data_IF_100086242029
#
_entry.id   IF_100086242029
#
_cell.length_a   1.000
_cell.length_b   1.000
_cell.length_c   1.000
_cell.angle_alpha   90.00
_cell.angle_beta   90.00
_cell.angle_gamma   90.00
#
_symmetry.space_group_name_H-M   'P 1'
#
loop_
_entity.id
_entity.type
_entity.pdbx_description
1 polymer ?
#
# COMPACT_ATOMS: atom_id res chain seq x y z
N UNK A 1 0.33 17.16 -22.51
CA UNK A 1 1.22 16.12 -22.69
C UNK A 1 0.80 14.91 -22.97
N UNK A 2 1.45 14.26 -23.68
CA UNK A 2 0.89 13.06 -24.44
C UNK A 2 2.17 11.63 -23.71
N UNK A 3 1.43 11.01 -22.97
CA UNK A 3 1.91 10.04 -22.26
C UNK A 3 1.67 8.71 -22.92
N UNK A 4 2.65 8.69 -24.18
CA UNK A 4 2.77 7.39 -24.78
C UNK A 4 3.98 7.61 -25.63
N UNK A 5 4.75 6.23 -25.70
CA UNK A 5 6.33 6.22 -26.00
C UNK A 5 7.49 6.91 -25.47
N UNK A 6 7.57 6.82 -24.24
CA UNK A 6 8.94 6.92 -23.28
C UNK A 6 9.68 5.69 -23.56
N UNK A 7 10.45 5.01 -24.77
CA UNK A 7 11.29 3.91 -24.81
C UNK A 7 12.32 3.66 -23.40
N UNK A 8 11.45 2.90 -22.91
CA UNK A 8 13.06 2.93 -21.83
C UNK A 8 14.25 2.90 -21.74
N UNK A 9 15.02 3.21 -21.04
CA UNK A 9 15.94 3.84 -21.21
C UNK A 9 17.24 2.43 -21.18
N UNK A 10 18.55 2.25 -22.53
CA UNK A 10 18.59 1.19 -22.89
C UNK A 10 19.56 0.50 -21.31
N UNK A 11 19.92 1.18 -20.31
CA UNK A 11 20.38 0.30 -18.97
C UNK A 11 19.12 0.17 -18.13
N UNK A 12 18.07 -0.11 -18.37
CA UNK A 12 16.99 -0.61 -17.34
C UNK A 12 16.24 -2.11 -18.51
N UNK A 13 16.56 -1.88 -19.68
CA UNK A 13 16.22 -3.23 -20.14
C UNK A 13 17.06 -4.45 -19.87
N UNK A 14 18.01 -3.74 -20.23
CA UNK A 14 19.72 -4.31 -19.37
C UNK A 14 19.48 -5.04 -18.19
N UNK A 15 18.87 -4.55 -17.16
CA UNK A 15 18.84 -4.55 -15.60
C UNK A 15 17.92 -5.63 -15.52
N UNK A 16 16.54 -5.54 -15.96
CA UNK A 16 15.96 -6.56 -16.30
C UNK A 16 15.76 -8.07 -16.93
N UNK A 17 16.64 -8.34 -17.65
CA UNK A 17 17.34 -8.91 -18.25
C UNK A 17 18.08 -10.13 -17.19
N UNK A 18 18.91 -9.23 -16.12
CA UNK A 18 19.63 -10.03 -15.14
C UNK A 18 18.44 -10.37 -13.68
N UNK A 19 17.33 -10.12 -14.05
CA UNK A 19 16.86 -10.58 -12.99
C UNK A 19 15.93 -11.48 -13.07
N UNK A 20 15.95 -12.52 -11.64
CA UNK A 20 14.56 -13.58 -12.15
C UNK A 20 13.50 -12.96 -12.71
N UNK A 21 12.83 -13.62 -13.48
CA UNK A 21 11.62 -13.47 -13.84
C UNK A 21 10.53 -14.50 -14.05
N UNK A 22 9.73 -14.45 -13.63
CA UNK A 22 8.54 -15.69 -13.99
C UNK A 22 6.79 -15.27 -14.34
N UNK A 23 6.70 -15.73 -14.99
CA UNK A 23 5.37 -16.24 -15.80
C UNK A 23 4.16 -16.77 -14.60
N UNK A 24 3.76 -15.65 -14.76
CA UNK A 24 2.04 -15.72 -13.67
C UNK A 24 1.06 -16.10 -14.17
N UNK A 25 0.72 -15.64 -15.35
CA UNK A 25 -0.18 -16.29 -17.00
C UNK A 25 0.61 -16.06 -17.81
N UNK A 26 0.18 -17.12 -18.61
CA UNK A 26 0.54 -16.95 -20.40
C UNK A 26 0.86 -16.26 -21.20
N UNK A 27 -0.08 -15.05 -20.91
CA UNK A 27 -0.90 -14.05 -21.36
C UNK A 27 -1.19 -12.77 -20.83
N UNK A 28 -0.18 -12.72 -19.60
CA UNK A 28 0.54 -11.13 -19.23
C UNK A 28 1.84 -11.13 -19.17
N UNK A 29 2.67 -9.78 -18.78
CA UNK A 29 4.07 -9.74 -18.82
C UNK A 29 4.52 -10.30 -17.27
N UNK A 30 5.57 -10.94 -17.57
CA UNK A 30 6.64 -11.51 -16.65
C UNK A 30 6.47 -10.47 -15.20
N UNK A 31 6.94 -11.15 -13.82
CA UNK A 31 7.18 -10.50 -13.02
C UNK A 31 8.45 -11.02 -13.04
N UNK A 32 9.40 -9.52 -12.39
CA UNK A 32 11.01 -9.61 -12.30
C UNK A 32 10.47 -9.59 -10.71
N UNK A 33 12.02 -10.09 -10.25
CA UNK A 33 12.24 -10.08 -8.78
C UNK A 33 13.10 -9.03 -8.57
N UNK A 34 12.89 -7.85 -7.84
CA UNK A 34 13.26 -6.81 -7.33
C UNK A 34 13.37 -6.58 -5.55
N UNK A 35 14.84 -6.74 -5.28
CA UNK A 35 15.10 -6.60 -3.80
C UNK A 35 14.28 -7.64 -3.09
N UNK A 36 13.84 -9.04 -3.36
CA UNK A 36 13.24 -10.05 -3.25
C UNK A 36 11.76 -10.07 -3.01
N UNK A 37 11.21 -8.76 -4.09
CA UNK A 37 10.10 -8.70 -4.37
C UNK A 37 9.71 -9.00 -5.69
N UNK A 38 8.12 -9.38 -6.00
CA UNK A 38 7.72 -9.68 -7.30
C UNK A 38 7.17 -8.17 -7.98
N UNK A 39 7.53 -8.04 -9.02
CA UNK A 39 6.70 -6.54 -9.38
C UNK A 39 6.81 -6.85 -10.91
N UNK A 40 5.90 -5.92 -11.73
CA UNK A 40 5.74 -5.37 -13.31
C UNK A 40 7.01 -4.68 -13.39
N UNK A 41 7.74 -4.79 -14.97
CA UNK A 41 8.56 -3.55 -14.64
C UNK A 41 8.26 -2.29 -14.90
N UNK A 42 7.17 -1.82 -14.77
CA UNK A 42 6.55 -0.23 -14.65
C UNK A 42 6.88 0.21 -12.89
N UNK A 43 6.48 -1.18 -11.95
CA UNK A 43 6.62 -0.93 -10.93
C UNK A 43 8.22 -0.95 -10.84
N UNK A 44 9.14 -1.53 -10.93
CA UNK A 44 10.55 -1.19 -10.76
C UNK A 44 11.43 -0.01 -11.20
N UNK A 45 10.24 0.40 -12.45
CA UNK A 45 11.32 1.68 -12.65
C UNK A 45 10.45 2.72 -11.47
N UNK A 46 9.28 2.47 -11.15
CA UNK A 46 8.51 3.73 -10.50
C UNK A 46 9.63 3.46 -9.22
N UNK A 47 9.68 2.39 -8.47
CA UNK A 47 10.66 2.16 -7.33
C UNK A 47 11.79 2.92 -7.59
N UNK A 48 12.60 2.50 -8.49
CA UNK A 48 14.02 3.31 -8.70
C UNK A 48 13.72 4.89 -9.09
N UNK A 49 12.70 5.11 -10.11
CA UNK A 49 12.60 6.69 -9.52
C UNK A 49 12.25 7.54 -8.21
N UNK A 50 11.75 6.91 -7.62
CA UNK A 50 11.13 7.24 -5.86
C UNK A 50 12.87 6.87 -5.41
N UNK A 51 13.13 5.90 -5.43
CA UNK A 51 14.47 5.95 -4.72
C UNK A 51 15.30 7.03 -5.05
N UNK A 52 15.68 7.59 -6.23
CA UNK A 52 16.79 8.53 -6.94
C UNK A 52 15.82 10.25 -6.33
N UNK A 53 14.93 10.04 -6.63
CA UNK A 53 14.12 11.55 -6.16
C UNK A 53 13.31 11.99 -5.03
N UNK A 54 13.11 10.54 -3.91
CA UNK A 54 12.50 11.26 -3.08
C UNK A 54 13.32 11.19 -2.16
N UNK A 55 12.83 12.48 -1.95
CA UNK A 55 13.72 13.08 -0.06
C UNK A 55 12.18 13.08 0.35
N UNK A 56 12.69 12.32 1.63
CA UNK A 56 11.72 12.00 3.03
C UNK A 56 11.77 13.69 3.87
N UNK A 57 10.78 14.53 4.28
CA UNK A 57 10.64 15.39 5.41
C UNK A 57 10.72 15.09 7.00
N UNK A 58 10.20 15.81 8.00
CA UNK A 58 10.37 15.26 9.05
C UNK A 58 8.94 15.21 9.03
N UNK A 59 7.72 15.94 8.65
CA UNK A 59 6.71 16.23 8.60
C UNK A 59 5.87 14.76 8.08
N UNK A 60 6.41 14.08 7.35
CA UNK A 60 5.66 12.77 6.01
C UNK A 60 5.22 11.88 7.21
N UNK A 61 4.33 11.30 6.34
CA UNK A 61 3.47 10.03 7.04
C UNK A 61 3.49 9.29 5.59
N UNK A 62 4.16 8.46 5.51
CA UNK A 62 4.38 7.22 4.51
C UNK A 62 3.07 6.06 4.86
N UNK A 63 2.12 5.81 3.94
CA UNK A 63 1.39 4.84 4.05
C UNK A 63 1.85 3.59 3.43
N UNK A 64 2.00 2.61 4.41
CA UNK A 64 2.56 1.07 3.35
C UNK A 64 1.46 -0.11 4.00
N UNK A 65 1.72 -1.21 3.12
CA UNK A 65 0.57 -2.12 3.26
C UNK A 65 0.95 -3.27 2.26
N UNK A 66 0.74 -4.88 2.51
CA UNK A 66 0.37 -5.69 1.27
C UNK A 66 -1.04 -5.22 0.93
N UNK A 67 -1.15 -5.70 -0.82
CA UNK A 67 -2.27 -5.27 -1.46
C UNK A 67 -3.53 -6.06 -0.60
N UNK A 68 -4.53 -5.70 -0.49
CA UNK A 68 -5.68 -5.61 -0.06
C UNK A 68 -6.35 -5.86 1.22
N UNK A 69 -5.29 -5.37 2.05
CA UNK A 69 -5.23 -5.02 3.41
C UNK A 69 -5.64 -3.95 4.40
N UNK A 70 -6.77 -3.17 3.39
CA UNK A 70 -7.75 -2.14 3.90
C UNK A 70 -6.53 -0.89 3.84
N UNK A 71 -6.24 -0.68 2.67
CA UNK A 71 -5.46 0.42 2.36
C UNK A 71 -6.40 1.61 2.08
N UNK A 72 -7.77 1.65 1.57
CA UNK A 72 -8.69 2.60 1.54
C UNK A 72 -9.28 3.18 2.81
N UNK A 73 -9.26 2.30 3.33
CA UNK A 73 -9.86 2.36 4.63
C UNK A 73 -8.83 3.35 5.63
N UNK A 74 -7.37 2.69 5.68
CA UNK A 74 -6.23 3.53 6.28
C UNK A 74 -6.00 4.95 5.62
N UNK A 75 -6.01 5.40 4.62
CA UNK A 75 -5.70 6.55 3.96
C UNK A 75 -6.78 7.66 4.16
N UNK A 76 -8.53 7.35 4.50
CA UNK A 76 -9.57 7.28 4.80
C UNK A 76 -9.42 8.32 6.46
N UNK A 77 -8.91 7.10 7.20
CA UNK A 77 -8.78 7.75 8.13
C UNK A 77 -7.92 8.64 8.69
N UNK A 78 -6.23 8.37 8.10
CA UNK A 78 -4.98 9.35 8.31
C UNK A 78 -5.49 10.76 7.48
N UNK A 79 -6.51 10.97 6.19
CA UNK A 79 -6.59 12.04 6.19
C UNK A 79 -7.33 12.62 7.14
N UNK A 80 -8.33 12.13 7.28
CA UNK A 80 -9.31 12.67 8.19
C UNK A 80 -8.77 13.11 9.20
N UNK A 81 -8.24 12.14 9.91
CA UNK A 81 -6.96 12.63 11.47
C UNK A 81 -6.30 13.87 10.96
N UNK A 82 -5.39 14.06 10.35
CA UNK A 82 -4.80 15.03 10.01
C UNK A 82 -5.24 16.21 9.88
N UNK A 83 -6.91 16.00 8.67
CA UNK A 83 -7.95 17.29 8.80
C UNK A 83 -7.91 17.75 10.47
N UNK A 84 -7.61 17.34 11.29
CA UNK A 84 -8.92 17.43 12.44
C UNK A 84 -10.23 17.25 12.46
N UNK A 85 -10.77 16.50 11.17
CA UNK A 85 -12.35 16.12 10.95
C UNK A 85 -12.73 17.36 10.42
N UNK A 86 -12.16 18.73 9.88
CA UNK A 86 -12.26 20.04 9.51
C UNK A 86 -12.80 19.62 7.95
N UNK A 87 -13.54 19.23 7.28
CA UNK A 87 -13.95 19.66 5.89
C UNK A 87 -15.11 19.86 6.38
N UNK A 88 -15.81 21.40 6.47
CA UNK A 88 -17.10 22.23 6.20
C UNK A 88 -17.89 22.11 4.93
N UNK A 89 -17.03 21.60 4.10
CA UNK A 89 -17.62 21.03 2.42
C UNK A 89 -18.28 19.67 2.86
N UNK A 90 -19.63 19.47 2.64
CA UNK A 90 -20.64 18.43 2.34
C UNK A 90 -20.23 17.57 1.29
N UNK A 91 -19.15 18.27 0.27
CA UNK A 91 -18.59 17.69 -1.22
C UNK A 91 -17.28 16.37 -0.04
N UNK A 92 -18.03 15.49 0.35
CA UNK A 92 -16.60 14.37 0.95
C UNK A 92 -15.59 14.25 0.09
N UNK A 93 -14.50 14.58 0.08
CA UNK A 93 -13.05 14.75 -0.50
C UNK A 93 -12.68 13.70 -0.62
N UNK A 94 -13.47 12.21 0.02
CA UNK A 94 -12.98 11.04 -0.12
C UNK A 94 -13.71 10.35 -1.04
N UNK A 95 -15.03 11.20 -1.79
CA UNK A 95 -15.84 10.38 -2.72
C UNK A 95 -15.12 10.97 -3.95
N UNK A 96 -14.95 12.50 -4.37
CA UNK A 96 -14.78 12.80 -5.54
C UNK A 96 -13.39 13.01 -5.88
N UNK A 97 -12.13 12.92 -4.89
CA UNK A 97 -10.70 12.96 -4.97
C UNK A 97 -10.40 11.41 -4.46
N UNK A 98 -9.92 10.73 -5.14
CA UNK A 98 -8.78 9.34 -4.87
C UNK A 98 -8.28 10.46 -4.06
N UNK A 99 -8.34 9.88 -2.29
CA UNK A 99 -7.93 10.45 -1.21
C UNK A 99 -6.89 11.55 -0.81
N UNK A 100 -6.09 11.60 -1.67
CA UNK A 100 -5.04 12.38 -1.37
C UNK A 100 -4.58 13.58 -2.70
N UNK A 101 -4.48 14.39 -2.58
CA UNK A 101 -4.33 15.29 -3.69
C UNK A 101 -2.60 15.09 -4.66
N UNK A 102 -2.52 15.27 -5.51
CA UNK A 102 -1.27 14.97 -5.85
C UNK A 102 -0.44 15.67 -6.25
N UNK A 103 -0.04 16.96 -5.29
CA UNK A 103 0.97 17.72 -4.87
C UNK A 103 1.87 17.29 -3.52
N UNK A 104 1.42 16.09 -2.77
CA UNK A 104 2.17 15.34 -2.02
C UNK A 104 3.01 14.21 -2.59
N UNK A 105 4.09 13.68 -2.32
CA UNK A 105 4.45 12.18 -2.74
C UNK A 105 3.99 10.78 -1.54
N UNK A 106 2.55 11.15 -1.58
CA UNK A 106 2.02 10.00 -0.85
C UNK A 106 1.77 8.63 -1.74
N UNK A 107 2.35 8.31 -2.71
CA UNK A 107 2.34 7.31 -3.92
C UNK A 107 3.64 6.70 -3.63
N UNK A 108 3.34 4.97 -2.39
CA UNK A 108 4.01 4.14 -2.43
C UNK A 108 3.34 3.10 -2.03
N UNK A 109 2.55 2.16 -2.82
CA UNK A 109 2.00 0.52 -2.58
C UNK A 109 3.35 -0.13 -2.24
N UNK A 110 3.48 -0.61 -1.31
CA UNK A 110 4.29 -1.89 -1.27
C UNK A 110 5.87 -2.19 -1.60
N UNK A 111 6.36 -1.61 -0.83
CA UNK A 111 8.24 -1.81 -1.15
C UNK A 111 8.66 -1.49 0.37
N UNK A 112 8.98 -2.66 1.19
CA UNK A 112 9.73 -2.36 2.47
C UNK A 112 10.95 -1.85 2.50
N UNK A 113 11.89 -2.51 1.63
CA UNK A 113 13.14 -2.33 2.06
C UNK A 113 13.43 -0.59 1.09
N UNK A 114 13.00 -0.69 0.47
CA UNK A 114 13.19 0.72 -0.30
C UNK A 114 12.55 1.61 0.86
N UNK A 115 11.40 2.27 1.22
CA UNK A 115 10.46 3.12 1.79
C UNK A 115 11.80 3.20 3.12
N UNK A 116 12.01 2.14 4.04
CA UNK A 116 12.69 2.24 5.02
C UNK A 116 14.33 2.80 4.40
N UNK A 117 14.67 2.31 4.28
CA UNK A 117 16.17 3.11 3.44
C UNK A 117 15.71 4.27 2.95
N UNK A 118 14.84 4.81 2.18
CA UNK A 118 14.88 6.52 1.65
C UNK A 118 14.45 7.23 2.83
N UNK A 119 13.88 6.57 4.18
CA UNK A 119 12.88 7.40 5.12
C UNK A 119 14.16 7.58 5.88
N UNK A 120 15.30 6.60 6.40
CA UNK A 120 15.96 6.22 7.10
C UNK A 120 16.36 7.52 7.87
N UNK A 121 16.68 8.81 7.40
CA UNK A 121 17.57 9.84 8.24
C UNK A 121 16.83 11.02 8.36
N UNK A 122 15.20 10.76 8.28
CA UNK A 122 14.50 11.73 8.77
C UNK A 122 13.67 11.53 9.83
N UNK A 123 12.72 11.79 10.42
CA UNK A 123 11.62 11.84 11.51
C UNK A 123 10.31 11.27 10.92
N UNK A 124 9.98 11.39 9.35
CA UNK A 124 9.18 10.72 9.12
C UNK A 124 8.39 9.92 9.76
N UNK A 125 6.88 9.62 10.12
CA UNK A 125 6.11 8.45 9.84
C UNK A 125 6.19 7.32 8.83
N UNK A 126 6.02 6.47 9.28
CA UNK A 126 5.42 4.97 8.70
C UNK A 126 4.33 4.62 9.51
N UNK A 127 2.92 4.42 8.61
CA UNK A 127 1.99 3.26 9.18
C UNK A 127 1.78 2.24 8.11
N UNK A 128 1.95 1.20 8.50
CA UNK A 128 1.76 0.00 8.00
C UNK A 128 0.58 -0.83 8.60
N UNK A 129 -0.32 -1.09 7.91
CA UNK A 129 -1.66 -2.08 7.84
C UNK A 129 -1.29 -3.53 7.01
N UNK A 130 -1.64 -4.47 7.98
CA UNK A 130 -1.26 -5.92 7.33
C UNK A 130 -3.21 -6.29 7.21
N UNK A 131 -3.67 -7.61 6.67
CA UNK A 131 -4.59 -8.34 7.05
C UNK A 131 -4.53 -9.80 7.42
N UNK A 132 -5.00 -10.61 8.12
CA UNK A 132 -5.39 -12.13 7.81
C UNK A 132 -4.93 -12.54 6.07
N UNK A 133 -4.21 -13.33 6.06
CA UNK A 133 -3.55 -14.15 4.35
C UNK A 133 -4.54 -14.56 3.83
N UNK A 134 -5.94 -15.38 4.88
CA UNK A 134 -6.40 -16.08 3.79
C UNK A 134 -7.57 -14.56 3.04
N UNK A 135 -8.22 -13.99 4.08
CA UNK A 135 -8.59 -12.71 4.09
C UNK A 135 -8.13 -11.78 1.95
N UNK A 136 -6.96 -11.89 2.86
CA UNK A 136 -6.15 -10.85 1.67
C UNK A 136 -5.90 -11.48 0.74
N UNK A 137 -6.04 -12.74 0.59
CA UNK A 137 -5.98 -13.59 -0.65
C UNK A 137 -7.18 -13.93 -1.51
N UNK A 138 -8.15 -13.96 -0.95
CA UNK A 138 -9.44 -14.46 -1.46
C UNK A 138 -10.17 -12.44 -2.19
N UNK A 139 -9.69 -11.44 -1.85
CA UNK A 139 -9.68 -10.12 -1.73
C UNK A 139 -8.69 -9.89 -3.10
N UNK A 140 -7.65 -10.87 -3.19
CA UNK A 140 -6.45 -10.07 -4.03
C UNK A 140 -6.90 -11.25 -5.67
N UNK A 141 -7.60 -12.38 -5.47
CA UNK A 141 -7.79 -13.14 -6.20
C UNK A 141 -9.17 -12.12 -7.23
N UNK A 142 -9.59 -11.77 -5.85
CA UNK A 142 -11.23 -11.39 -7.19
C UNK A 142 -10.91 -9.87 -7.90
N UNK A 143 -9.50 -8.97 -6.96
CA UNK A 143 -9.43 -8.20 -7.94
C UNK A 143 -9.04 -8.06 -9.01
N UNK A 144 -7.80 -8.95 -8.91
CA UNK A 144 -7.25 -9.89 -9.95
C UNK A 144 -7.94 -10.66 -11.06
N UNK A 145 -8.76 -11.06 -10.91
CA UNK A 145 -9.68 -11.61 -11.69
C UNK A 145 -11.02 -10.26 -12.87
N UNK A 146 -10.94 -9.73 -11.47
CA UNK A 146 -11.34 -7.93 -12.49
C UNK A 146 -10.95 -7.08 -12.79
N UNK A 147 -9.36 -7.06 -12.92
CA UNK A 147 -8.97 -6.18 -13.39
C UNK A 147 -7.68 -7.02 -14.60
N UNK A 148 -6.89 -8.27 -14.23
CA UNK A 148 -6.63 -8.91 -15.12
C UNK A 148 -7.72 -9.91 -16.47
N UNK A 149 -7.84 -10.92 -15.43
CA UNK A 149 -8.69 -12.02 -16.10
C UNK A 149 -9.90 -11.71 -16.70
N UNK A 150 -10.35 -10.30 -16.93
CA UNK A 150 -11.77 -10.08 -18.03
C UNK A 150 -11.14 -9.15 -19.39
N UNK A 151 -9.41 -9.23 -19.47
CA UNK A 151 -8.77 -8.61 -20.74
C UNK A 151 -7.82 -9.83 -21.03
N UNK A 152 -7.38 -10.94 -20.12
CA UNK A 152 -6.50 -11.75 -20.90
C UNK A 152 -7.28 -13.08 -21.79
N UNK A 153 -7.04 -13.53 -22.61
CA UNK A 153 -7.36 -14.68 -23.28
C UNK A 153 -7.68 -15.68 -22.79
N UNK A 154 -6.53 -15.54 -21.79
CA UNK A 154 -7.22 -17.19 -21.16
C UNK A 154 -8.31 -17.30 -19.45
N UNK A 155 -8.89 -16.03 -19.58
CA UNK A 155 -10.15 -15.94 -18.59
C UNK A 155 -9.69 -15.77 -17.18
N UNK A 156 -10.66 -16.23 -16.49
CA UNK A 156 -10.25 -15.56 -14.91
C UNK A 156 -9.87 -16.53 -14.61
N UNK A 157 -8.68 -16.70 -13.83
CA UNK A 157 -7.43 -17.79 -13.01
C UNK A 157 -8.46 -18.84 -12.06
N UNK A 158 -8.74 -19.88 -11.96
CA UNK A 158 -9.25 -20.59 -11.02
C UNK A 158 -8.75 -20.01 -9.73
N UNK A 159 -8.98 -20.58 -8.52
CA UNK A 159 -9.06 -20.49 -7.31
C UNK A 159 -7.77 -21.03 -6.76
N UNK A 160 -7.66 -22.10 -7.04
CA UNK A 160 -6.37 -23.11 -6.81
C UNK A 160 -5.20 -22.84 -7.48
N UNK A 161 -5.15 -22.45 -8.82
CA UNK A 161 -4.31 -21.79 -9.17
C UNK A 161 -3.44 -20.71 -8.44
N UNK A 162 -4.29 -19.56 -8.57
CA UNK A 162 -3.96 -18.47 -7.77
C UNK A 162 -3.56 -18.50 -6.53
N UNK A 163 -4.03 -19.51 -5.09
CA UNK A 163 -3.72 -20.40 -4.78
C UNK A 163 -2.67 -20.35 -4.26
N UNK A 164 -1.98 -21.44 -5.17
CA UNK A 164 -0.25 -21.66 -5.10
C UNK A 164 0.33 -20.72 -5.55
N UNK A 165 0.19 -19.58 -6.61
CA UNK A 165 1.09 -18.69 -6.69
C UNK A 165 1.33 -17.34 -5.41
N UNK A 166 -0.03 -17.70 -4.51
CA UNK A 166 0.09 -16.72 -3.68
C UNK A 166 0.61 -17.23 -2.56
N UNK A 167 0.83 -18.49 -2.32
CA UNK A 167 1.95 -19.45 -1.30
C UNK A 167 2.85 -19.58 -1.62
N UNK A 168 3.63 -19.85 -3.44
CA UNK A 168 4.80 -19.63 -3.74
C UNK A 168 5.62 -18.23 -3.47
N UNK A 169 4.43 -17.40 -3.47
CA UNK A 169 4.98 -15.84 -3.28
C UNK A 169 5.75 -15.45 -4.63
N UNK A 170 5.27 -15.94 -5.94
CA UNK A 170 5.26 -15.56 -6.86
C UNK A 170 3.69 -14.96 -7.60
N UNK A 171 3.57 -13.67 -7.07
CA UNK A 171 2.54 -13.01 -7.34
C UNK A 171 3.09 -11.24 -7.16
N UNK A 172 2.34 -10.08 -7.88
CA UNK A 172 2.73 -9.00 -7.75
C UNK A 172 2.47 -8.64 -5.90
N UNK A 173 3.91 -7.87 -6.26
CA UNK A 173 3.44 -7.74 -4.63
C UNK A 173 4.22 -8.74 -3.54
N UNK A 174 4.00 -9.84 -4.02
CA UNK A 174 4.75 -11.05 -2.98
C UNK A 174 6.44 -10.99 -2.85
N UNK A 175 6.72 -11.65 -2.10
CA UNK A 175 6.14 -12.98 -1.07
C UNK A 175 5.09 -11.90 0.05
N UNK A 176 4.03 -12.26 0.65
CA UNK A 176 3.16 -11.71 1.27
C UNK A 176 3.57 -12.00 3.15
N UNK A 177 4.22 -12.94 3.10
CA UNK A 177 4.69 -13.03 4.66
C UNK A 177 6.28 -12.57 4.72
N UNK A 178 6.46 -12.48 3.68
CA UNK A 178 8.40 -11.51 3.83
C UNK A 178 8.06 -10.10 3.64
N UNK A 179 7.03 -9.70 3.10
CA UNK A 179 6.37 -8.39 3.10
C UNK A 179 6.45 -7.87 4.53
N UNK A 180 5.31 -8.54 5.27
CA UNK A 180 4.64 -8.32 6.57
C UNK A 180 5.76 -8.60 7.70
N UNK A 181 6.97 -9.30 7.63
CA UNK A 181 7.83 -9.81 8.66
C UNK A 181 8.86 -8.52 8.35
N UNK A 182 9.00 -8.10 7.34
CA UNK A 182 9.87 -7.10 7.33
C UNK A 182 9.40 -6.08 8.23
N UNK A 183 8.17 -5.70 7.46
CA UNK A 183 7.57 -4.52 8.10
C UNK A 183 7.45 -4.36 9.98
N UNK A 184 7.12 -5.58 10.07
CA UNK A 184 6.59 -6.08 11.66
C UNK A 184 8.17 -5.98 12.10
N UNK A 185 9.34 -6.40 12.17
CA UNK A 185 10.46 -6.33 12.54
C UNK A 185 10.94 -5.17 12.90
N UNK A 186 10.81 -4.31 11.88
CA UNK A 186 11.42 -2.97 11.78
C UNK A 186 10.61 -1.91 12.85
N UNK A 187 9.17 -2.15 12.51
CA UNK A 187 8.45 -1.66 13.86
C UNK A 187 9.00 -1.75 15.34
N UNK A 188 8.84 -3.02 15.32
CA UNK A 188 9.62 -3.47 16.85
C UNK A 188 11.18 -2.64 17.33
N UNK A 189 11.50 -2.85 15.93
CA UNK A 189 13.14 -1.61 16.51
C UNK A 189 13.03 -0.10 16.67
N UNK A 190 11.73 0.03 15.57
CA UNK A 190 11.83 2.18 15.58
C UNK A 190 10.07 2.13 15.85
N UNK A 191 9.69 1.24 17.01
CA UNK A 191 8.63 1.89 17.78
C UNK A 191 7.65 3.63 17.21
N UNK A 192 8.54 4.42 17.46
CA UNK A 192 8.34 5.65 16.99
C UNK A 192 8.03 5.92 15.79
N UNK A 193 8.64 5.38 14.66
CA UNK A 193 8.96 5.72 13.80
C UNK A 193 7.56 4.90 12.70
N UNK A 194 7.64 3.63 12.83
CA UNK A 194 6.71 2.70 12.24
C UNK A 194 5.62 2.18 13.14
N UNK A 195 4.64 2.54 12.69
CA UNK A 195 2.94 2.13 13.39
C UNK A 195 2.85 0.66 12.51
N UNK A 196 2.86 -0.56 13.20
CA UNK A 196 2.14 -1.45 12.80
C UNK A 196 0.79 -1.49 13.44
N UNK A 197 0.27 -1.89 12.22
CA UNK A 197 -1.66 -2.13 12.49
C UNK A 197 -2.21 -3.47 12.02
N UNK A 198 -2.98 -3.76 12.34
CA UNK A 198 -3.71 -5.16 11.49
C UNK A 198 -5.11 -4.74 11.22
N UNK A 199 -5.70 -4.92 10.28
CA UNK A 199 -7.18 -4.97 9.87
C UNK A 199 -8.05 -5.39 10.94
N UNK A 200 -7.84 -6.70 11.02
CA UNK A 200 -8.44 -7.48 11.72
C UNK A 200 -8.78 -6.66 13.35
N UNK A 201 -7.59 -6.09 13.89
CA UNK A 201 -7.78 -5.31 15.01
C UNK A 201 -8.44 -4.33 14.72
N UNK A 202 -8.19 -3.44 13.38
CA UNK A 202 -9.01 -2.13 13.75
C UNK A 202 -10.85 -2.29 13.29
N UNK A 203 -10.92 -3.71 12.72
CA UNK A 203 -12.53 -4.38 12.98
C UNK A 203 -13.08 -4.06 14.20
N UNK A 204 -11.77 -5.11 14.99
CA UNK A 204 -12.52 -5.22 16.38
C UNK A 204 -12.62 -5.00 17.38
N UNK A 205 -11.70 -3.40 17.35
CA UNK A 205 -11.42 -2.22 18.23
C UNK A 205 -11.89 -0.45 17.44
N UNK A 206 -12.36 -0.52 16.12
CA UNK A 206 -12.10 0.71 15.31
C UNK A 206 -12.08 2.25 16.44
N UNK A 207 -12.60 2.48 17.60
CA UNK A 207 -12.31 3.14 18.46
C UNK A 207 -10.88 3.50 19.06
N UNK A 208 -10.55 2.57 19.23
CA UNK A 208 -9.07 2.22 20.07
C UNK A 208 -8.17 2.12 19.05
N UNK A 209 -8.19 2.07 18.17
CA UNK A 209 -7.23 1.86 17.09
C UNK A 209 -7.17 2.85 16.36
N UNK A 210 -8.11 4.09 16.42
CA UNK A 210 -8.25 5.30 15.52
C UNK A 210 -7.51 6.19 16.35
N UNK A 211 -7.86 6.16 18.02
CA UNK A 211 -6.85 7.01 18.75
C UNK A 211 -5.57 6.43 19.08
N UNK A 212 -5.07 5.34 18.59
CA UNK A 212 -3.82 4.50 18.51
C UNK A 212 -2.93 5.50 17.46
N UNK A 213 -3.34 5.40 16.23
CA UNK A 213 -3.33 6.25 14.81
C UNK A 213 -3.24 7.29 15.23
N UNK A 214 -4.19 8.59 15.84
CA UNK A 214 -4.25 10.01 15.82
C UNK A 214 -2.98 10.01 16.76
N UNK A 215 -2.84 9.33 18.07
CA UNK A 215 -1.58 9.39 18.88
C UNK A 215 -0.66 9.47 18.24
N UNK A 216 -0.22 8.32 16.92
CA UNK A 216 0.86 7.86 16.73
C UNK A 216 1.47 9.38 15.66
N UNK A 217 0.11 9.75 15.10
CA UNK A 217 0.30 10.88 13.98
C UNK A 217 0.67 12.04 14.61
N UNK A 218 0.89 12.21 16.31
CA UNK A 218 0.55 13.58 16.42
C UNK A 218 -0.41 14.67 16.85
N UNK A 219 -1.50 14.03 16.38
CA UNK A 219 -3.37 14.70 16.59
C UNK A 219 -4.41 13.32 17.46
N UNK A 220 -3.09 13.33 18.85
CA UNK A 220 -4.26 12.56 19.76
C UNK A 220 -5.10 13.67 20.35
N UNK A 221 -6.57 12.40 20.45
CA UNK A 221 -7.81 13.21 20.44
C UNK A 221 -7.49 13.89 21.88
N UNK A 222 -8.74 14.75 22.00
CA UNK A 222 -9.21 15.73 23.12
C UNK A 222 -9.82 14.89 23.93
N UNK A 223 -10.96 14.37 23.10
CA UNK A 223 -12.25 14.41 23.67
C UNK A 223 -13.03 12.65 22.43
N UNK A 224 -13.54 12.43 23.46
CA UNK A 224 -14.17 10.73 22.40
C UNK A 224 -14.55 10.84 21.31
N UNK A 225 -15.35 12.13 21.15
CA UNK A 225 -16.14 12.09 20.06
C UNK A 225 -15.35 12.51 19.22
N UNK A 226 -13.97 13.16 19.15
CA UNK A 226 -13.11 13.10 18.21
C UNK A 226 -12.98 12.14 17.28
N UNK A 227 -13.03 10.79 18.06
CA UNK A 227 -12.45 9.39 17.19
C UNK A 227 -14.34 8.97 16.56
N UNK A 228 -14.90 9.12 17.22
CA UNK A 228 -16.55 9.37 16.46
C UNK A 228 -16.86 9.86 15.26
N UNK A 229 -16.75 10.91 15.08
CA UNK A 229 -16.55 11.79 13.98
C UNK A 229 -15.31 11.15 12.97
N UNK A 230 -14.45 10.73 13.33
CA UNK A 230 -13.52 10.30 12.22
C UNK A 230 -13.95 8.95 11.39
N UNK A 231 -14.33 7.95 12.72
CA UNK A 231 -14.80 6.72 11.97
C UNK A 231 -16.32 6.92 11.45
N UNK A 232 -17.19 7.62 11.42
CA UNK A 232 -18.89 8.00 10.99
C UNK A 232 -18.53 8.63 9.63
N UNK A 233 -17.12 9.20 9.38
CA UNK A 233 -16.65 9.84 8.24
C UNK A 233 -16.20 8.81 7.52
N UNK A 234 -15.29 8.10 7.57
CA UNK A 234 -14.76 6.91 7.23
C UNK A 234 -14.70 5.89 7.60
N UNK A 235 -16.37 5.38 7.31
CA UNK A 235 -17.60 4.34 7.58
C UNK A 235 -17.35 3.27 6.17
N UNK A 236 -17.17 2.28 5.87
CA UNK A 236 -17.07 1.55 4.44
C UNK A 236 -18.21 1.66 3.94
N UNK A 237 -19.38 2.26 4.48
CA UNK A 237 -20.74 2.61 3.71
C UNK A 237 -20.89 3.75 2.82
N UNK A 238 -19.69 4.95 3.42
CA UNK A 238 -19.57 6.22 2.93
C UNK A 238 -18.75 6.11 1.62
N UNK A 239 -17.48 5.56 1.67
CA UNK A 239 -16.34 4.93 0.63
C UNK A 239 -16.62 4.48 -0.48
#
# INVERSE_FOLDING_TARGET
MDCKNSKLPSSFDAMLTQLPNACYRSDTPNFFQWEGIWLLPEFIQGALAFRSHFESHDDDVILASTMKSGTTWLKALCSCIMQNGRSDDEEDILINTNPMPASRPWRLKSMPRTLIRTSQNSKCKIVYITRNFKDAFVSFWHLNNSTIGKFTESGPLPLEKEFQYFCDGVTLFGPFYDHVLDYWAESLKMPHKILFMKYDELNRDPKGQVKRLASFLGKAFSIDQEADNVLWRCSLERL
#
